data_IF_455981700427
#
_entry.id   IF_455981700427
#
_cell.length_a   1.000
_cell.length_b   1.000
_cell.length_c   1.000
_cell.angle_alpha   90.00
_cell.angle_beta   90.00
_cell.angle_gamma   90.00
#
_symmetry.space_group_name_H-M   'P 1'
#
loop_
_entity.id
_entity.type
_entity.pdbx_description
1 polymer ?
#
# COMPACT_ATOMS: atom_id res chain seq x y z
N UNK A 1 -29.43 -4.19 39.83
CA UNK A 1 -28.65 -4.59 38.68
C UNK A 1 -27.98 -3.73 36.96
N UNK A 2 -27.49 -2.25 37.59
CA UNK A 2 -26.96 -1.47 36.45
C UNK A 2 -25.46 -1.69 36.42
N UNK A 3 -25.54 -2.91 35.13
CA UNK A 3 -24.22 -3.05 34.54
C UNK A 3 -24.46 -1.92 33.46
N UNK A 4 -23.44 -0.37 34.07
CA UNK A 4 -22.63 0.21 33.57
C UNK A 4 -22.60 0.45 31.48
N UNK A 5 -23.16 0.81 31.07
CA UNK A 5 -23.32 1.34 29.32
C UNK A 5 -21.83 2.29 28.95
N UNK A 6 -21.18 2.68 30.04
CA UNK A 6 -20.03 3.30 30.54
C UNK A 6 -18.90 2.25 30.21
N UNK A 7 -19.15 1.70 30.50
CA UNK A 7 -18.09 0.42 30.70
C UNK A 7 -17.70 -0.07 28.77
N UNK A 8 -19.01 -0.44 28.35
CA UNK A 8 -19.08 -0.82 27.19
C UNK A 8 -18.83 -0.21 26.38
N UNK A 9 -19.37 1.11 26.27
CA UNK A 9 -18.66 2.25 25.32
C UNK A 9 -16.88 2.37 25.34
N UNK A 10 -16.50 2.33 26.89
CA UNK A 10 -14.80 2.57 27.19
C UNK A 10 -14.46 1.35 26.34
N UNK A 11 -14.86 0.10 26.29
CA UNK A 11 -14.62 -1.32 25.91
C UNK A 11 -14.25 -1.11 24.48
N UNK A 12 -15.69 -0.39 23.60
CA UNK A 12 -15.12 -0.11 22.42
C UNK A 12 -13.96 1.05 21.84
N UNK A 13 -14.48 1.99 22.66
CA UNK A 13 -12.97 2.81 21.79
C UNK A 13 -11.87 2.34 22.52
N UNK A 14 -11.26 1.51 23.36
CA UNK A 14 -10.12 0.89 23.41
C UNK A 14 -10.02 -0.07 22.59
N UNK A 15 -10.79 -1.01 22.22
CA UNK A 15 -10.95 -2.11 20.55
C UNK A 15 -10.75 -1.34 19.44
N UNK A 16 -11.25 -0.54 19.36
CA UNK A 16 -10.77 0.88 18.11
C UNK A 16 -9.27 1.52 18.42
N UNK A 17 -9.03 1.91 19.27
CA UNK A 17 -7.91 2.51 19.08
C UNK A 17 -6.69 1.33 19.35
N UNK A 18 -6.95 0.32 19.49
CA UNK A 18 -5.79 -0.64 19.80
C UNK A 18 -6.05 -1.23 18.38
N UNK A 19 -6.94 -1.25 17.36
CA UNK A 19 -7.17 -1.48 15.86
C UNK A 19 -6.55 -0.10 15.14
N UNK A 20 -5.95 1.10 14.93
CA UNK A 20 -5.54 2.23 14.75
C UNK A 20 -3.76 2.02 15.08
N UNK A 21 -3.66 1.37 16.00
CA UNK A 21 -1.95 0.86 16.61
C UNK A 21 -1.21 -0.02 15.15
N UNK A 22 -1.63 -0.48 14.01
CA UNK A 22 -1.25 -0.96 13.33
C UNK A 22 0.24 -0.17 12.44
N UNK A 23 1.31 -0.90 12.85
CA UNK A 23 2.15 0.03 11.98
C UNK A 23 1.55 0.07 10.23
N UNK A 24 1.77 1.48 9.81
CA UNK A 24 1.82 1.46 8.48
C UNK A 24 1.94 0.19 7.78
N UNK A 25 1.43 -1.27 8.07
CA UNK A 25 1.55 -2.25 7.12
C UNK A 25 0.40 -2.45 6.01
N UNK A 26 0.78 -1.83 4.86
CA UNK A 26 -0.17 -1.79 3.97
C UNK A 26 0.20 -0.81 2.52
N UNK A 27 1.18 0.51 2.88
CA UNK A 27 1.33 1.11 1.95
C UNK A 27 2.38 0.66 0.88
N UNK A 28 1.49 0.09 -0.23
CA UNK A 28 2.23 -0.80 -1.57
C UNK A 28 3.75 0.04 -1.70
N UNK A 29 4.77 -0.47 -2.20
CA UNK A 29 6.28 -0.15 -2.85
C UNK A 29 6.00 -0.18 -4.38
N UNK A 30 6.65 1.16 -4.95
CA UNK A 30 6.19 1.26 -6.42
C UNK A 30 7.39 0.05 -6.31
N UNK A 31 7.17 -0.64 -7.70
CA UNK A 31 7.60 -1.58 -8.73
C UNK A 31 8.81 -1.08 -9.17
N UNK A 32 8.92 0.24 -9.65
CA UNK A 32 9.47 1.12 -10.72
C UNK A 32 10.98 0.65 -9.82
N UNK A 33 12.04 0.53 -10.87
CA UNK A 33 13.98 0.05 -10.64
C UNK A 33 14.21 1.79 -10.15
N UNK A 34 14.80 1.50 -8.83
CA UNK A 34 15.67 2.83 -7.85
C UNK A 34 14.34 3.91 -7.35
N UNK A 35 12.80 3.50 -7.82
CA UNK A 35 11.98 4.49 -6.85
C UNK A 35 11.67 3.88 -5.21
N UNK A 36 12.03 4.80 -4.92
CA UNK A 36 11.82 4.68 -2.86
C UNK A 36 10.72 5.02 -2.58
N UNK A 37 9.41 5.11 -3.37
CA UNK A 37 7.87 5.97 -2.73
C UNK A 37 7.77 4.39 -1.92
N UNK A 38 7.04 4.70 -1.20
CA UNK A 38 6.14 3.43 -0.30
C UNK A 38 7.00 2.63 0.66
N UNK A 39 8.47 3.13 0.45
CA UNK A 39 9.41 2.29 1.52
C UNK A 39 9.45 2.93 2.57
N UNK A 40 9.79 2.68 3.66
CA UNK A 40 10.11 3.10 5.08
C UNK A 40 10.60 4.52 5.40
N UNK A 41 12.03 4.74 4.65
CA UNK A 41 12.79 5.72 4.43
C UNK A 41 12.21 6.96 2.98
N UNK A 42 11.45 6.18 2.33
CA UNK A 42 10.83 7.01 1.48
C UNK A 42 9.37 7.94 2.15
N UNK A 43 9.99 9.16 1.53
CA UNK A 43 8.67 9.78 1.70
C UNK A 43 7.02 9.85 1.54
N UNK A 44 6.65 9.91 2.88
CA UNK A 44 5.39 9.20 3.27
C UNK A 44 4.70 9.99 2.44
N UNK A 45 4.73 10.83 1.38
CA UNK A 45 3.75 11.40 -0.10
C UNK A 45 2.56 10.48 0.30
N UNK A 46 1.14 11.13 -0.17
CA UNK A 46 -0.16 10.49 -0.75
C UNK A 46 0.57 10.61 -2.09
N UNK A 47 0.54 9.26 -2.12
CA UNK A 47 1.27 9.00 -4.26
C UNK A 47 0.14 8.23 -4.10
N UNK A 48 -0.62 8.46 -5.28
CA UNK A 48 -1.53 7.55 -5.99
C UNK A 48 -0.68 6.41 -7.05
N UNK A 49 -0.79 5.39 -6.75
CA UNK A 49 -0.51 4.02 -6.91
C UNK A 49 -0.81 2.93 -7.82
N UNK A 50 -0.85 2.87 -9.32
CA UNK A 50 -1.49 2.19 -10.25
C UNK A 50 -0.85 0.28 -10.27
N UNK A 51 -2.14 -0.11 -10.34
CA UNK A 51 -1.96 -1.22 -10.78
C UNK A 51 -1.45 -1.52 -12.49
N UNK A 52 -0.47 -2.52 -12.80
CA UNK A 52 -0.30 -3.06 -14.26
C UNK A 52 -2.01 -3.47 -14.72
N UNK A 53 -2.04 -2.62 -16.60
CA UNK A 53 -3.23 -2.99 -17.33
C UNK A 53 -3.10 -4.01 -17.26
N UNK A 54 -4.94 -4.42 -17.63
CA UNK A 54 -5.00 -5.72 -17.82
C UNK A 54 -5.05 -5.98 -19.16
N UNK A 55 -5.18 -4.84 -19.83
CA UNK A 55 -4.10 -4.90 -21.46
C UNK A 55 -3.26 -5.78 -21.69
N UNK A 56 -3.19 -7.19 -22.46
CA UNK A 56 -1.78 -7.56 -22.59
C UNK A 56 -0.27 -6.70 -23.33
N UNK A 57 -0.97 -6.03 -24.26
CA UNK A 57 0.15 -5.12 -24.68
C UNK A 57 0.59 -4.07 -23.99
N UNK A 58 -0.01 -3.27 -23.28
CA UNK A 58 0.45 -2.27 -22.20
C UNK A 58 1.18 -2.87 -21.58
N UNK A 59 0.79 -4.47 -20.56
CA UNK A 59 1.43 -5.20 -19.18
C UNK A 59 2.70 -5.36 -20.34
N UNK A 60 2.80 -5.67 -21.70
CA UNK A 60 4.01 -6.08 -21.85
C UNK A 60 5.07 -4.79 -22.04
N UNK A 61 4.43 -3.59 -22.17
CA UNK A 61 5.41 -2.62 -22.32
C UNK A 61 5.77 -2.27 -20.73
N UNK A 62 5.06 -1.94 -19.91
CA UNK A 62 5.03 -2.01 -18.43
C UNK A 62 6.11 -3.47 -17.91
N UNK A 63 6.15 -4.44 -18.37
CA UNK A 63 7.55 -4.99 -18.04
C UNK A 63 8.42 -5.08 -18.75
N UNK A 64 8.46 -4.65 -19.92
CA UNK A 64 9.86 -3.97 -20.48
C UNK A 64 10.73 -2.67 -20.14
N UNK A 65 9.24 -1.70 -19.70
CA UNK A 65 10.23 -0.33 -18.98
C UNK A 65 10.73 -0.67 -17.67
N UNK A 66 9.75 -1.38 -17.16
CA UNK A 66 9.64 -1.86 -15.29
C UNK A 66 10.98 -3.22 -14.95
N UNK A 67 11.62 -3.18 -16.16
CA UNK A 67 12.92 -4.60 -16.09
C UNK A 67 12.86 -4.79 -14.52
N UNK A 68 12.90 -5.55 -13.82
CA UNK A 68 13.89 -5.76 -12.79
C UNK A 68 14.50 -7.10 -13.00
N UNK A 69 16.03 -7.29 -12.51
CA UNK A 69 16.54 -8.66 -12.67
C UNK A 69 16.26 -9.67 -11.12
N UNK A 70 16.06 -8.65 -10.00
CA UNK A 70 15.05 -9.76 -8.90
C UNK A 70 13.83 -10.32 -8.64
N UNK A 71 13.06 -9.14 -9.27
CA UNK A 71 11.40 -9.37 -9.58
C UNK A 71 10.82 -9.52 -11.04
N UNK A 72 10.00 -10.04 -11.08
CA UNK A 72 9.05 -10.39 -12.48
C UNK A 72 7.87 -9.23 -12.08
N UNK A 73 7.61 -8.29 -13.26
CA UNK A 73 6.06 -7.95 -13.00
C UNK A 73 4.97 -8.23 -12.95
N UNK A 74 3.99 -8.40 -11.78
CA UNK A 74 2.68 -9.25 -11.63
C UNK A 74 1.95 -8.34 -11.12
N UNK A 75 0.50 -8.82 -11.38
CA UNK A 75 -0.67 -7.75 -11.63
C UNK A 75 -1.25 -7.57 -9.58
N UNK A 76 -0.36 -8.20 -9.01
CA UNK A 76 -0.38 -7.64 -7.26
C UNK A 76 0.51 -6.23 -7.23
N UNK A 77 1.59 -5.72 -8.18
CA UNK A 77 2.52 -4.99 -7.97
C UNK A 77 2.08 -3.70 -8.28
N UNK A 78 2.22 -2.75 -7.54
CA UNK A 78 1.86 -1.25 -8.03
C UNK A 78 2.94 -0.25 -8.47
N UNK A 79 2.80 0.79 -9.44
CA UNK A 79 3.74 1.88 -9.51
C UNK A 79 3.12 3.24 -9.23
N UNK A 80 4.49 3.64 -8.88
CA UNK A 80 3.42 5.66 -8.53
C UNK A 80 3.65 6.56 -9.34
N UNK A 81 2.84 7.34 -9.59
CA UNK A 81 2.36 8.40 -10.95
C UNK A 81 3.55 9.40 -11.29
N UNK A 82 4.78 8.77 -10.14
CA UNK A 82 5.98 9.43 -10.80
C UNK A 82 7.11 8.38 -11.23
N UNK A 83 6.59 7.58 -12.38
CA UNK A 83 7.38 6.66 -12.99
C UNK A 83 6.39 6.22 -14.34
N UNK A 84 5.31 7.16 -14.44
CA UNK A 84 4.49 7.60 -16.00
C UNK A 84 5.41 8.80 -16.67
#
# INVERSE_FOLDING_TARGET
MQRSLHEDTYVMYKAWEEQESHPRFGMPTCFAPGCKSGYRNGYFTSRHFFGPPKDPTEFKRWEQALHRKDKKLTAKCKVCEHSF
#
